data_IF_194846399508
#
_entry.id   IF_194846399508
#
_cell.length_a   1.000
_cell.length_b   1.000
_cell.length_c   1.000
_cell.angle_alpha   90.00
_cell.angle_beta   90.00
_cell.angle_gamma   90.00
#
_symmetry.space_group_name_H-M   'P 1'
#
loop_
_entity.id
_entity.type
_entity.pdbx_description
1 polymer ?
#
# COMPACT_ATOMS: atom_id res chain seq x y z
N UNK A 1 -10.99 21.64 -40.36
CA UNK A 1 -10.65 20.04 -40.27
C UNK A 1 -9.61 19.18 -39.94
N UNK A 2 -8.79 19.65 -39.16
CA UNK A 2 -7.73 18.73 -38.53
C UNK A 2 -8.02 17.41 -37.77
N UNK A 3 -8.01 16.45 -38.44
CA UNK A 3 -8.06 15.16 -37.43
C UNK A 3 -6.55 14.63 -36.87
N UNK A 4 -5.95 15.40 -35.82
CA UNK A 4 -5.17 14.92 -35.07
C UNK A 4 -5.30 13.21 -34.52
N UNK A 5 -4.62 11.86 -35.35
CA UNK A 5 -4.70 10.51 -34.79
C UNK A 5 -3.92 10.69 -33.66
N UNK A 6 -4.42 10.23 -32.82
CA UNK A 6 -3.70 9.85 -31.62
C UNK A 6 -3.30 8.60 -31.82
N UNK A 7 -2.02 8.21 -31.47
CA UNK A 7 -1.51 7.05 -32.35
C UNK A 7 -1.52 6.08 -30.52
N UNK A 8 -1.72 4.92 -30.04
CA UNK A 8 -1.51 4.69 -28.74
C UNK A 8 -0.27 3.90 -28.62
N UNK A 9 0.32 4.52 -27.31
CA UNK A 9 1.35 4.00 -27.19
C UNK A 9 1.86 2.73 -26.55
N UNK A 10 1.94 1.71 -27.64
CA UNK A 10 1.94 0.57 -27.79
C UNK A 10 2.83 0.23 -26.64
N UNK A 11 2.38 -0.21 -25.19
CA UNK A 11 2.88 -0.69 -23.78
C UNK A 11 4.29 -2.17 -24.42
N UNK A 12 5.51 -1.62 -24.27
CA UNK A 12 6.40 -2.34 -24.70
C UNK A 12 6.83 -3.13 -23.16
N UNK A 13 5.74 -4.18 -22.39
CA UNK A 13 5.96 -4.99 -21.69
C UNK A 13 6.95 -6.14 -22.21
N UNK A 14 8.40 -5.73 -22.13
CA UNK A 14 9.53 -6.88 -22.09
C UNK A 14 9.38 -7.88 -20.95
N UNK A 15 8.75 -8.87 -21.73
CA UNK A 15 8.36 -10.56 -20.89
C UNK A 15 9.79 -10.83 -21.17
N UNK A 16 10.90 -10.77 -20.03
CA UNK A 16 12.24 -11.45 -19.73
C UNK A 16 11.73 -12.86 -19.48
N UNK A 17 11.13 -13.86 -20.01
CA UNK A 17 11.43 -14.72 -19.85
C UNK A 17 12.70 -15.55 -19.56
N UNK A 18 13.11 -15.46 -18.27
CA UNK A 18 14.22 -16.15 -17.67
C UNK A 18 13.49 -17.45 -17.57
N UNK A 19 13.69 -18.25 -18.13
CA UNK A 19 13.36 -19.69 -17.70
C UNK A 19 14.28 -20.86 -16.67
N UNK A 20 13.81 -20.60 -15.84
CA UNK A 20 15.02 -21.14 -14.78
C UNK A 20 14.09 -22.74 -14.90
N UNK A 21 15.52 -23.56 -15.76
CA UNK A 21 15.19 -25.06 -15.52
C UNK A 21 15.82 -25.23 -14.24
N UNK A 22 14.50 -25.80 -13.41
CA UNK A 22 15.01 -26.74 -11.72
C UNK A 22 15.44 -27.64 -12.03
N UNK A 23 16.56 -28.06 -11.71
CA UNK A 23 17.70 -28.84 -11.98
C UNK A 23 17.26 -29.86 -10.22
N UNK A 24 16.10 -30.57 -10.71
CA UNK A 24 15.91 -31.34 -8.92
C UNK A 24 16.95 -32.79 -8.89
N UNK A 25 18.00 -32.54 -8.22
CA UNK A 25 19.44 -33.28 -8.44
C UNK A 25 19.96 -32.83 -7.21
N UNK A 26 19.80 -31.83 -6.30
CA UNK A 26 21.02 -31.81 -5.10
C UNK A 26 20.30 -31.38 -3.93
N UNK A 27 19.25 -32.29 -3.30
CA UNK A 27 19.42 -32.12 -1.64
C UNK A 27 20.93 -32.32 -1.54
N UNK A 28 22.01 -31.40 -1.44
CA UNK A 28 23.33 -31.47 -0.99
C UNK A 28 22.59 -30.67 0.68
N UNK A 29 22.99 -31.64 1.63
CA UNK A 29 23.41 -31.14 2.87
C UNK A 29 23.96 -30.00 3.17
N UNK A 30 23.04 -28.87 3.51
CA UNK A 30 23.90 -27.56 3.64
C UNK A 30 24.57 -27.57 5.11
N UNK A 31 25.61 -28.32 5.02
CA UNK A 31 26.70 -27.89 6.73
C UNK A 31 26.26 -26.48 6.96
N UNK A 32 25.68 -26.21 8.08
CA UNK A 32 24.83 -25.18 8.77
C UNK A 32 26.38 -24.27 9.43
N UNK A 33 27.32 -23.88 8.49
CA UNK A 33 28.23 -22.65 8.55
C UNK A 33 27.30 -21.55 8.01
N UNK A 34 26.39 -21.26 9.29
CA UNK A 34 25.45 -19.89 9.30
C UNK A 34 26.60 -18.86 8.74
N UNK A 35 27.26 -18.53 7.96
CA UNK A 35 27.90 -17.48 7.44
C UNK A 35 26.28 -16.43 7.72
N UNK A 36 26.86 -15.41 8.32
CA UNK A 36 26.02 -14.28 8.53
C UNK A 36 25.95 -13.68 8.03
N UNK A 37 24.66 -13.57 7.02
CA UNK A 37 24.99 -12.58 5.60
C UNK A 37 24.65 -11.00 6.80
N UNK A 38 25.90 -10.32 5.94
CA UNK A 38 25.48 -8.71 6.14
C UNK A 38 24.89 -7.75 5.29
N UNK A 39 24.63 -7.16 5.41
CA UNK A 39 24.29 -5.92 4.20
C UNK A 39 25.77 -4.77 4.40
N UNK A 40 25.40 -3.93 3.48
CA UNK A 40 26.39 -2.88 3.05
C UNK A 40 26.70 -1.83 4.05
N UNK A 41 25.82 -1.81 4.93
CA UNK A 41 25.90 -0.90 6.52
C UNK A 41 26.01 -1.88 7.80
N UNK A 42 26.69 -3.73 7.51
CA UNK A 42 27.32 -4.09 8.23
C UNK A 42 25.32 -4.71 9.15
N UNK A 43 25.21 -4.80 8.90
CA UNK A 43 23.21 -5.68 9.44
C UNK A 43 23.30 -6.23 9.17
N UNK A 44 23.39 -7.82 10.36
CA UNK A 44 22.70 -9.43 9.97
C UNK A 44 21.51 -9.27 9.15
N UNK A 45 21.20 -10.32 8.28
CA UNK A 45 20.04 -10.09 7.63
C UNK A 45 19.44 -11.57 8.62
N UNK A 46 18.02 -11.48 8.67
CA UNK A 46 17.05 -12.38 9.00
C UNK A 46 16.15 -12.91 7.91
N UNK A 47 16.10 -14.12 7.08
CA UNK A 47 15.33 -14.03 6.20
C UNK A 47 14.38 -14.71 7.72
N UNK A 48 13.19 -14.42 6.37
CA UNK A 48 11.56 -14.76 7.03
C UNK A 48 10.75 -15.45 6.22
N UNK A 49 10.03 -16.09 7.04
CA UNK A 49 9.00 -16.88 6.67
C UNK A 49 8.30 -16.90 7.38
N UNK A 50 6.89 -15.64 6.62
CA UNK A 50 5.64 -15.53 7.54
C UNK A 50 4.43 -16.47 8.05
N UNK A 51 4.94 -17.85 7.23
CA UNK A 51 4.08 -18.53 7.46
C UNK A 51 4.49 -19.92 8.58
N UNK A 52 6.48 -20.00 8.38
CA UNK A 52 7.10 -20.92 8.78
C UNK A 52 7.41 -20.52 10.59
N UNK A 53 8.58 -21.09 11.27
CA UNK A 53 8.62 -21.11 12.44
C UNK A 53 9.58 -19.25 12.17
N UNK A 54 9.18 -18.56 13.19
CA UNK A 54 9.86 -17.10 13.66
C UNK A 54 11.01 -17.40 14.21
N UNK A 55 11.49 -16.95 13.77
CA UNK A 55 13.23 -16.41 14.69
C UNK A 55 13.02 -15.55 15.46
N UNK A 56 13.73 -15.81 16.68
CA UNK A 56 13.32 -15.68 17.89
C UNK A 56 14.16 -13.90 18.00
N UNK A 57 14.94 -13.28 17.04
CA UNK A 57 15.29 -11.97 16.55
C UNK A 57 14.21 -11.36 16.57
N UNK A 58 12.77 -12.01 15.95
CA UNK A 58 11.71 -11.13 15.14
C UNK A 58 10.43 -11.34 16.11
N UNK A 59 10.00 -10.14 16.26
CA UNK A 59 8.86 -9.91 17.35
C UNK A 59 7.30 -9.64 16.60
N UNK A 60 6.41 -10.30 16.49
CA UNK A 60 4.91 -10.46 16.15
C UNK A 60 4.02 -9.95 16.61
N UNK A 61 3.05 -8.94 16.06
CA UNK A 61 2.17 -7.90 16.81
C UNK A 61 1.22 -8.49 15.94
N UNK A 62 0.13 -9.00 16.36
CA UNK A 62 -0.95 -9.18 16.15
C UNK A 62 -2.05 -7.93 16.16
N UNK A 63 -2.53 -7.70 14.96
CA UNK A 63 -3.44 -6.86 15.38
C UNK A 63 -5.16 -7.08 16.21
N UNK A 64 -5.74 -6.61 16.97
CA UNK A 64 -6.78 -6.88 17.72
C UNK A 64 -7.73 -6.71 16.81
N UNK A 65 -7.74 -5.36 16.35
CA UNK A 65 -8.73 -5.03 14.98
C UNK A 65 -8.80 -5.75 13.76
N UNK A 66 -7.57 -5.73 13.02
CA UNK A 66 -7.74 -6.53 11.75
C UNK A 66 -7.01 -7.62 11.76
N UNK A 67 -8.49 -8.93 12.03
CA UNK A 67 -8.14 -9.99 11.99
C UNK A 67 -7.21 -10.91 10.83
N UNK A 68 -6.55 -11.36 11.28
CA UNK A 68 -5.25 -12.24 10.57
C UNK A 68 -4.34 -11.23 10.24
N UNK A 69 -3.96 -9.97 10.84
CA UNK A 69 -3.15 -9.36 10.49
C UNK A 69 -2.04 -9.47 11.19
N UNK A 70 -0.59 -9.93 11.16
CA UNK A 70 0.41 -10.17 11.82
C UNK A 70 1.40 -9.46 11.17
N UNK A 71 1.72 -8.72 12.08
CA UNK A 71 3.28 -7.96 11.84
C UNK A 71 4.91 -8.01 12.64
N UNK A 72 5.32 -8.05 11.48
CA UNK A 72 6.96 -8.76 12.31
C UNK A 72 8.03 -7.75 11.85
N UNK A 73 8.78 -7.85 12.63
CA UNK A 73 9.61 -7.00 13.06
C UNK A 73 10.94 -7.31 14.15
N UNK A 74 12.22 -7.00 13.20
CA UNK A 74 13.41 -7.24 14.31
C UNK A 74 12.61 -6.50 16.16
N UNK A 75 13.33 -7.63 16.95
CA UNK A 75 13.01 -7.18 18.79
C UNK A 75 13.79 -5.91 18.76
N UNK A 76 13.17 -4.86 19.53
CA UNK A 76 13.77 -3.66 19.66
C UNK A 76 14.94 -3.44 20.65
N UNK A 77 15.68 -5.08 21.25
CA UNK A 77 16.62 -5.08 21.72
C UNK A 77 18.10 -5.60 20.54
N UNK A 78 17.11 -5.94 19.07
CA UNK A 78 18.22 -6.49 18.52
C UNK A 78 18.25 -5.54 17.28
N UNK A 79 17.41 -4.46 17.17
CA UNK A 79 17.45 -3.55 15.94
C UNK A 79 19.03 -2.70 15.50
N UNK A 80 19.76 -2.92 16.42
CA UNK A 80 20.96 -2.07 15.64
C UNK A 80 21.84 -2.97 15.04
N UNK A 81 21.76 -4.02 15.12
CA UNK A 81 22.29 -4.96 14.44
C UNK A 81 21.93 -6.17 13.62
N UNK A 82 20.29 -6.14 13.62
CA UNK A 82 19.65 -6.86 12.82
C UNK A 82 18.58 -6.34 12.10
N UNK A 83 18.04 -6.92 10.59
CA UNK A 83 17.22 -6.09 9.62
C UNK A 83 16.81 -7.46 9.32
N UNK A 84 14.94 -7.77 8.84
CA UNK A 84 14.56 -8.28 8.15
C UNK A 84 15.17 -8.43 6.66
N UNK A 85 15.39 -9.95 6.29
CA UNK A 85 16.54 -9.97 4.91
C UNK A 85 15.25 -10.55 3.85
N UNK A 86 15.45 -11.52 3.25
CA UNK A 86 14.20 -12.24 2.21
C UNK A 86 13.15 -12.66 2.89
N UNK A 87 11.86 -12.76 2.09
CA UNK A 87 10.64 -12.94 2.61
C UNK A 87 10.08 -14.25 1.91
N UNK A 88 9.95 -15.01 2.42
CA UNK A 88 8.82 -15.96 2.27
C UNK A 88 7.57 -16.20 3.07
N UNK A 89 6.60 -16.99 2.46
CA UNK A 89 5.41 -17.32 2.65
C UNK A 89 4.89 -18.93 2.12
N UNK A 90 5.80 -19.83 3.44
CA UNK A 90 5.74 -21.38 2.85
C UNK A 90 6.68 -22.04 1.89
N UNK A 91 7.41 -21.54 2.31
CA UNK A 91 9.09 -21.50 1.15
C UNK A 91 8.19 -20.72 -0.17
N UNK A 92 7.54 -20.16 -0.42
CA UNK A 92 7.21 -19.38 -1.44
C UNK A 92 7.97 -18.10 -1.14
N UNK A 93 8.80 -17.17 -2.07
CA UNK A 93 9.40 -16.15 -2.22
C UNK A 93 8.63 -14.77 -2.29
N UNK A 94 8.43 -14.20 -1.49
CA UNK A 94 7.75 -12.86 -1.55
C UNK A 94 8.51 -11.91 -1.78
N UNK A 95 9.71 -11.69 -1.60
CA UNK A 95 10.83 -10.31 -1.93
C UNK A 95 11.81 -11.14 -1.96
N UNK A 96 12.92 -10.70 -2.63
CA UNK A 96 14.44 -11.18 -2.96
C UNK A 96 14.83 -10.88 -2.20
N UNK A 97 16.53 -11.28 -2.14
CA UNK A 97 18.06 -10.63 -1.54
C UNK A 97 18.60 -9.44 -2.46
N UNK A 98 17.93 -9.43 -3.81
CA UNK A 98 18.62 -8.79 -4.88
C UNK A 98 17.71 -7.08 -4.89
N UNK A 99 16.47 -7.32 -3.89
CA UNK A 99 15.58 -6.28 -3.92
C UNK A 99 16.57 -4.93 -3.07
N UNK A 100 17.39 -5.50 -2.34
CA UNK A 100 18.17 -4.96 -1.67
C UNK A 100 19.73 -4.63 -2.49
N UNK A 101 20.08 -4.65 -3.56
CA UNK A 101 21.51 -4.51 -4.04
C UNK A 101 20.98 -3.49 -4.93
N UNK A 102 19.71 -2.80 -5.10
CA UNK A 102 19.66 -1.51 -5.72
C UNK A 102 19.92 -0.72 -4.81
N UNK A 103 20.77 0.88 -5.60
CA UNK A 103 21.46 1.71 -4.78
C UNK A 103 20.40 2.42 -4.17
N UNK A 104 18.74 2.66 -4.24
CA UNK A 104 18.04 3.04 -3.46
C UNK A 104 17.62 2.60 -2.36
N UNK A 105 18.17 1.12 -2.04
CA UNK A 105 17.78 0.07 -0.94
C UNK A 105 18.72 0.10 0.21
N UNK A 106 20.34 0.29 -0.32
CA UNK A 106 21.14 0.13 0.44
C UNK A 106 21.29 0.77 2.01
N UNK A 107 19.85 1.99 1.79
CA UNK A 107 19.79 2.95 3.57
C UNK A 107 19.05 2.51 4.27
N UNK A 108 18.52 1.31 4.05
CA UNK A 108 17.30 0.91 4.74
C UNK A 108 17.58 0.37 6.38
N UNK A 109 16.54 1.39 7.21
CA UNK A 109 17.15 1.43 8.82
C UNK A 109 16.32 0.18 9.57
N UNK A 110 15.18 0.20 8.96
CA UNK A 110 14.09 -0.75 9.46
C UNK A 110 13.31 -1.50 8.15
N UNK A 111 12.67 -2.79 8.04
CA UNK A 111 12.07 -3.34 7.34
C UNK A 111 10.77 -4.35 8.65
N UNK A 112 9.66 -3.79 8.10
CA UNK A 112 8.61 -4.46 8.78
C UNK A 112 7.78 -5.35 7.60
N UNK A 113 7.34 -6.12 8.00
CA UNK A 113 6.63 -6.73 7.40
C UNK A 113 5.21 -7.53 7.99
N UNK A 114 4.12 -7.30 7.07
CA UNK A 114 2.73 -7.45 7.81
C UNK A 114 1.90 -8.11 6.54
N UNK A 115 1.36 -9.52 7.00
CA UNK A 115 0.85 -10.45 6.10
C UNK A 115 -0.66 -10.79 6.93
N UNK A 116 -1.62 -9.76 5.71
CA UNK A 116 -2.80 -10.40 6.29
C UNK A 116 -3.57 -11.29 5.31
N UNK A 117 -4.91 -11.99 5.69
CA UNK A 117 -5.26 -13.01 4.84
C UNK A 117 -6.91 -12.34 4.28
N UNK A 118 -7.30 -12.32 3.53
CA UNK A 118 -8.14 -12.04 2.83
C UNK A 118 -9.53 -13.34 3.48
N UNK A 119 -10.99 -12.69 3.20
CA UNK A 119 -12.38 -14.02 3.30
C UNK A 119 -11.83 -14.73 2.11
N UNK A 120 -11.12 -14.35 1.09
CA UNK A 120 -11.05 -15.36 -0.15
C UNK A 120 -9.82 -16.57 -0.07
N UNK A 121 -9.44 -16.43 0.56
CA UNK A 121 -8.03 -16.86 0.84
C UNK A 121 -6.83 -16.33 0.21
N UNK A 122 -6.81 -15.22 -0.11
CA UNK A 122 -5.78 -14.48 -0.63
C UNK A 122 -5.06 -13.48 0.15
N UNK A 123 -3.42 -14.12 0.11
CA UNK A 123 -2.51 -13.49 1.10
C UNK A 123 -2.02 -12.60 0.67
N UNK A 124 -1.81 -11.34 1.53
CA UNK A 124 -1.31 -9.68 1.10
C UNK A 124 -0.16 -10.01 2.39
N UNK A 125 0.95 -10.01 1.20
CA UNK A 125 1.89 -9.67 1.97
C UNK A 125 2.58 -8.06 2.13
N UNK A 126 2.75 -6.92 2.92
CA UNK A 126 2.91 -5.44 2.89
C UNK A 126 4.57 -5.95 3.58
N UNK A 127 5.36 -5.22 3.02
CA UNK A 127 6.58 -5.21 3.25
C UNK A 127 7.54 -3.33 3.33
N UNK A 128 7.39 -2.20 4.81
CA UNK A 128 7.48 -1.15 4.96
C UNK A 128 9.15 -1.31 5.03
N UNK A 129 9.89 -0.36 4.35
CA UNK A 129 10.96 -0.22 4.50
C UNK A 129 11.37 1.54 4.83
N UNK A 130 11.99 1.32 5.37
CA UNK A 130 12.31 2.91 6.70
C UNK A 130 13.66 3.30 6.40
N UNK A 131 13.59 3.95 5.77
CA UNK A 131 15.25 4.68 4.79
C UNK A 131 15.45 5.90 6.41
N UNK A 132 16.87 6.32 6.15
CA UNK A 132 17.50 7.73 6.46
C UNK A 132 17.82 8.40 5.31
N UNK A 133 16.99 9.37 4.75
CA UNK A 133 17.62 10.19 3.85
C UNK A 133 18.93 11.32 4.66
N UNK A 134 19.23 11.82 3.52
CA UNK A 134 20.22 13.23 3.89
C UNK A 134 19.33 14.26 4.42
N UNK A 135 19.97 15.06 5.76
CA UNK A 135 19.70 15.94 6.97
C UNK A 135 18.37 15.04 7.75
N UNK A 136 18.72 13.61 7.94
CA UNK A 136 18.42 12.70 9.14
C UNK A 136 16.65 12.93 8.79
N UNK A 137 16.20 13.29 7.80
CA UNK A 137 14.69 13.04 7.37
C UNK A 137 14.37 11.46 7.23
N UNK A 138 13.27 10.79 7.75
CA UNK A 138 13.13 9.69 7.45
C UNK A 138 11.65 9.23 6.88
N UNK A 139 12.22 8.88 5.93
CA UNK A 139 11.11 8.25 4.28
C UNK A 139 11.03 6.49 4.69
N UNK A 140 9.35 6.50 4.64
CA UNK A 140 9.32 4.98 4.33
C UNK A 140 9.12 4.91 2.39
N UNK A 141 8.93 3.36 2.43
CA UNK A 141 8.40 2.96 0.93
C UNK A 141 7.82 1.57 1.33
N UNK A 142 6.47 1.60 0.87
CA UNK A 142 5.86 0.31 0.83
C UNK A 142 5.68 -0.81 -0.10
N UNK A 143 6.01 -1.75 -0.17
CA UNK A 143 5.73 -2.78 -1.30
C UNK A 143 4.45 -3.70 -1.04
N UNK A 144 3.76 -4.04 -1.87
CA UNK A 144 2.39 -4.88 -1.03
C UNK A 144 2.02 -6.29 -2.47
N UNK A 145 2.41 -7.31 -2.04
CA UNK A 145 2.26 -8.29 -3.15
C UNK A 145 1.13 -9.25 -2.45
N UNK A 146 0.22 -9.50 -3.61
CA UNK A 146 -0.63 -10.03 -3.36
C UNK A 146 -0.25 -11.99 -3.98
N UNK A 147 -1.15 -12.73 -3.33
CA UNK A 147 -1.02 -14.06 -3.91
C UNK A 147 -2.51 -14.50 -3.60
N UNK A 148 -2.95 -15.00 -4.85
CA UNK A 148 -4.51 -15.06 -5.32
C UNK A 148 -4.20 -16.94 -4.83
N UNK A 149 -5.45 -17.59 -4.47
CA UNK A 149 -5.84 -18.58 -4.39
C UNK A 149 -5.31 -19.64 -6.06
N UNK A 150 -4.51 -20.49 -5.66
CA UNK A 150 -4.40 -21.23 -6.93
C UNK A 150 -3.36 -20.67 -7.61
N UNK A 151 -2.65 -20.08 -7.28
CA UNK A 151 -1.09 -19.08 -7.83
C UNK A 151 -0.11 -19.73 -6.97
N UNK A 152 0.76 -19.79 -7.86
CA UNK A 152 2.46 -20.06 -7.61
C UNK A 152 3.48 -19.63 -6.59
N UNK A 153 2.72 -17.98 -7.08
CA UNK A 153 3.70 -17.02 -6.86
C UNK A 153 3.33 -15.81 -6.69
N UNK A 154 3.52 -15.35 -5.31
CA UNK A 154 3.41 -13.52 -5.09
C UNK A 154 3.51 -12.80 -6.36
N UNK A 155 2.89 -11.82 -7.07
CA UNK A 155 2.80 -10.63 -7.43
C UNK A 155 2.68 -9.43 -7.17
N UNK A 156 3.41 -8.49 -7.54
CA UNK A 156 3.20 -6.74 -6.82
C UNK A 156 2.03 -6.42 -6.87
N UNK A 157 1.31 -5.62 -6.06
CA UNK A 157 -0.37 -5.44 -5.54
C UNK A 157 -0.11 -4.11 -6.80
N UNK A 158 -1.44 -4.02 -8.01
CA UNK A 158 -1.10 -3.04 -8.26
C UNK A 158 -2.99 -3.10 -8.54
N UNK A 159 -3.33 -1.49 -7.79
CA UNK A 159 -4.80 -1.20 -7.84
C UNK A 159 -5.34 -0.11 -8.63
N UNK A 160 -6.64 -0.42 -9.57
CA UNK A 160 -7.33 0.56 -10.10
C UNK A 160 -7.96 1.96 -9.37
N UNK A 161 -8.00 2.57 -10.26
CA UNK A 161 -8.82 3.75 -9.61
C UNK A 161 -10.19 3.74 -9.57
N UNK A 162 -11.12 4.25 -8.69
CA UNK A 162 -12.58 4.23 -9.22
C UNK A 162 -12.71 5.63 -8.72
N UNK A 163 -14.21 6.13 -9.56
CA UNK A 163 -14.95 7.45 -9.34
C UNK A 163 -15.92 7.11 -8.38
N UNK A 164 -16.28 8.60 -7.58
CA UNK A 164 -17.39 8.37 -6.83
C UNK A 164 -17.92 9.64 -7.32
N UNK A 165 -19.23 9.63 -6.86
CA UNK A 165 -19.59 10.95 -6.63
C UNK A 165 -20.68 10.77 -5.75
N UNK A 166 -20.01 11.63 -4.62
CA UNK A 166 -20.86 11.81 -3.62
C UNK A 166 -22.53 11.84 -3.19
N UNK A 167 -23.24 12.41 -4.33
CA UNK A 167 -24.59 12.76 -4.44
C UNK A 167 -25.39 11.26 -5.25
N UNK A 168 -24.01 10.57 -6.15
CA UNK A 168 -25.36 9.41 -7.17
C UNK A 168 -25.16 8.17 -6.14
N UNK A 169 -26.21 7.86 -5.79
CA UNK A 169 -26.32 6.41 -5.30
C UNK A 169 -25.71 5.45 -6.31
N UNK A 170 -25.60 5.21 -7.31
CA UNK A 170 -24.61 4.31 -7.88
C UNK A 170 -23.58 4.14 -7.82
N UNK A 171 -22.91 5.13 -7.04
CA UNK A 171 -21.65 4.64 -6.67
C UNK A 171 -21.32 3.89 -5.16
N UNK A 172 -22.26 3.81 -4.57
CA UNK A 172 -22.50 3.63 -3.21
C UNK A 172 -21.82 1.86 -3.15
N UNK A 173 -22.45 1.32 -3.88
CA UNK A 173 -21.83 -0.19 -3.85
C UNK A 173 -20.99 -0.60 -3.89
N UNK A 174 -19.70 0.07 -4.13
CA UNK A 174 -18.11 0.13 -3.97
C UNK A 174 -18.10 0.51 -2.15
N UNK A 175 -18.41 1.12 -1.82
CA UNK A 175 -18.08 1.96 -0.76
C UNK A 175 -18.80 1.72 0.06
N UNK A 176 -18.17 1.79 1.91
CA UNK A 176 -18.59 1.79 3.02
C UNK A 176 -18.98 3.14 3.08
N UNK A 177 -20.30 3.00 3.83
CA UNK A 177 -20.81 4.61 4.05
C UNK A 177 -21.39 4.86 5.32
N UNK A 178 -20.43 5.79 6.00
CA UNK A 178 -20.75 5.60 7.67
C UNK A 178 -21.74 7.17 7.82
N UNK A 179 -22.47 7.50 8.42
CA UNK A 179 -23.12 8.42 9.22
C UNK A 179 -22.95 8.65 10.59
N UNK A 180 -22.28 9.68 10.66
CA UNK A 180 -21.98 9.98 12.23
C UNK A 180 -22.94 10.70 12.71
N UNK A 181 -23.79 10.24 13.26
CA UNK A 181 -24.86 10.48 14.63
C UNK A 181 -24.44 11.54 14.91
N UNK A 182 -25.35 12.88 14.82
CA UNK A 182 -25.55 13.90 15.62
C UNK A 182 -24.85 15.41 14.98
N UNK A 183 -23.62 14.65 14.05
CA UNK A 183 -22.55 15.51 13.46
C UNK A 183 -22.86 16.35 12.16
N UNK A 184 -23.55 15.48 11.33
CA UNK A 184 -23.85 15.86 9.75
C UNK A 184 -22.71 15.23 9.11
N UNK A 185 -21.74 14.37 9.64
CA UNK A 185 -20.88 13.95 8.82
C UNK A 185 -21.14 12.79 7.89
N UNK A 186 -21.15 12.30 6.85
CA UNK A 186 -20.36 11.42 5.93
C UNK A 186 -19.00 10.84 5.28
N UNK A 187 -18.65 9.75 6.10
CA UNK A 187 -17.92 9.08 5.84
C UNK A 187 -17.99 8.26 4.60
N UNK A 188 -17.03 8.00 3.87
CA UNK A 188 -16.96 7.18 2.37
C UNK A 188 -15.53 6.39 2.50
N UNK A 189 -15.44 5.23 2.75
CA UNK A 189 -14.09 4.35 2.53
C UNK A 189 -14.56 3.16 1.68
N UNK A 190 -13.33 2.49 0.63
CA UNK A 190 -14.01 1.67 -0.31
C UNK A 190 -14.14 0.53 0.97
N UNK A 191 -15.11 -0.10 0.51
CA UNK A 191 -15.19 -1.83 1.13
C UNK A 191 -13.79 -2.11 1.71
N UNK A 192 -13.87 -3.15 2.28
CA UNK A 192 -12.22 -4.01 2.87
C UNK A 192 -11.99 -5.20 1.61
N UNK A 193 -13.07 -5.36 1.09
CA UNK A 193 -12.82 -6.39 0.01
C UNK A 193 -12.21 -5.67 -1.22
N UNK A 194 -12.48 -4.14 -1.34
CA UNK A 194 -12.39 -3.53 -2.70
C UNK A 194 -10.84 -2.78 -1.68
N UNK A 195 -10.46 -2.84 -0.88
CA UNK A 195 -8.81 -2.35 -0.82
C UNK A 195 -7.58 -3.29 -0.70
N UNK A 196 -7.44 -4.24 -1.46
CA UNK A 196 -6.54 -4.83 -2.41
C UNK A 196 -6.90 -4.72 -3.77
N UNK A 197 -7.77 -4.06 -4.48
CA UNK A 197 -8.23 -4.22 -5.60
C UNK A 197 -8.05 -2.58 -6.20
N UNK A 198 -8.81 -1.89 -5.37
CA UNK A 198 -8.97 0.06 -5.68
C UNK A 198 -8.79 0.77 -4.63
N UNK A 199 -8.58 1.87 -4.92
CA UNK A 199 -8.36 3.20 -4.32
C UNK A 199 -9.82 4.61 -4.86
N UNK A 200 -9.77 5.26 -4.08
CA UNK A 200 -10.98 6.30 -4.93
C UNK A 200 -9.51 6.99 -5.52
N UNK A 201 -9.78 7.59 -6.98
CA UNK A 201 -9.25 8.39 -7.52
C UNK A 201 -9.29 9.48 -8.10
N UNK A 202 -11.02 9.65 -8.33
CA UNK A 202 -11.47 10.78 -8.05
C UNK A 202 -12.95 10.84 -7.70
N UNK A 203 -13.17 12.36 -6.81
CA UNK A 203 -14.20 12.47 -6.43
C UNK A 203 -14.68 13.50 -6.99
N UNK A 204 -16.03 13.00 -7.25
CA UNK A 204 -17.03 14.34 -7.71
C UNK A 204 -17.89 14.86 -6.88
N UNK A 205 -18.77 15.74 -6.54
CA UNK A 205 -20.00 16.07 -5.98
C UNK A 205 -20.86 16.86 -6.94
N UNK A 206 -21.84 15.97 -7.47
CA UNK A 206 -23.23 16.65 -8.42
C UNK A 206 -22.70 16.52 -9.48
N UNK A 207 -21.90 15.59 -10.43
CA UNK A 207 -20.89 15.64 -11.17
C UNK A 207 -19.92 16.65 -11.46
N UNK A 208 -19.79 16.69 -10.61
CA UNK A 208 -18.32 18.13 -10.45
C UNK A 208 -17.44 17.15 -9.72
N UNK A 209 -16.38 17.59 -10.86
CA UNK A 209 -14.82 17.00 -10.28
C UNK A 209 -14.31 17.74 -9.29
N UNK A 210 -14.10 17.42 -7.47
CA UNK A 210 -13.62 18.19 -6.75
C UNK A 210 -12.16 18.10 -6.25
N UNK A 211 -11.73 16.51 -6.52
CA UNK A 211 -10.32 15.96 -6.27
C UNK A 211 -10.32 14.85 -7.30
N UNK A 212 -8.80 15.18 -7.70
CA UNK A 212 -7.99 14.17 -9.13
C UNK A 212 -7.19 13.94 -8.43
N UNK A 213 -6.81 12.67 -7.89
CA UNK A 213 -5.40 11.90 -7.80
C UNK A 213 -5.02 10.76 -8.25
N UNK A 214 -4.85 10.77 -9.76
CA UNK A 214 -4.53 9.23 -10.16
C UNK A 214 -3.33 8.41 -9.48
N UNK A 215 -2.96 8.76 -8.80
CA UNK A 215 -1.39 8.55 -8.65
C UNK A 215 -1.43 6.82 -8.08
N UNK A 216 -0.60 5.88 -8.72
CA UNK A 216 0.16 4.72 -8.51
C UNK A 216 0.63 4.05 -6.74
N UNK A 217 0.97 5.07 -6.06
CA UNK A 217 1.36 5.64 -5.06
C UNK A 217 0.31 6.08 -3.64
N UNK A 218 -1.39 6.04 -4.27
CA UNK A 218 -2.53 6.08 -3.06
C UNK A 218 -2.45 4.87 -2.61
N UNK A 219 -2.69 4.36 -1.65
CA UNK A 219 -2.83 3.35 -0.78
C UNK A 219 -4.17 3.10 -0.42
N UNK A 220 -4.85 4.53 0.03
CA UNK A 220 -6.00 4.62 0.65
C UNK A 220 -6.22 5.81 0.52
N UNK A 221 -7.82 5.89 0.51
CA UNK A 221 -8.27 7.55 0.55
C UNK A 221 -9.83 7.12 1.11
N UNK A 222 -10.07 8.51 1.45
CA UNK A 222 -11.04 8.49 2.86
C UNK A 222 -11.52 9.78 2.13
N UNK A 223 -12.88 9.84 2.01
CA UNK A 223 -13.71 11.34 1.60
C UNK A 223 -14.44 11.64 2.94
N UNK A 224 -14.86 12.75 3.93
CA UNK A 224 -15.60 13.38 4.28
C UNK A 224 -16.13 13.76 3.65
N UNK A 225 -17.86 14.11 3.94
CA UNK A 225 -18.54 15.49 3.54
C UNK A 225 -19.25 15.58 4.75
N UNK A 226 -18.85 16.75 4.78
CA UNK A 226 -19.96 17.72 5.90
C UNK A 226 -20.73 18.31 5.47
N UNK A 227 -22.13 17.86 5.81
CA UNK A 227 -22.87 18.36 5.77
C UNK A 227 -23.99 19.52 7.07
N UNK A 228 -23.65 19.81 7.50
CA UNK A 228 -24.03 20.72 8.80
C UNK A 228 -24.29 21.60 8.29
N UNK A 229 -25.59 22.84 8.58
CA UNK A 229 -26.03 23.52 8.53
C UNK A 229 -24.82 24.86 8.43
N UNK A 230 -24.06 24.77 9.41
CA UNK A 230 -22.77 25.96 9.31
C UNK A 230 -21.96 25.52 8.72
N UNK A 231 -21.60 24.28 7.83
CA UNK A 231 -20.32 24.00 6.96
C UNK A 231 -20.50 23.32 5.78
N UNK A 232 -21.06 23.55 4.55
CA UNK A 232 -20.70 22.31 3.71
C UNK A 232 -19.36 22.49 3.18
N UNK A 233 -18.86 21.29 3.28
CA UNK A 233 -17.48 20.89 3.00
C UNK A 233 -17.23 18.98 2.98
N UNK A 234 -16.25 19.21 1.74
CA UNK A 234 -16.10 18.00 1.54
C UNK A 234 -14.25 17.86 1.73
N UNK A 235 -13.97 16.85 2.30
CA UNK A 235 -12.44 16.49 3.51
C UNK A 235 -12.03 15.29 2.69
N UNK A 236 -10.66 15.22 2.17
CA UNK A 236 -9.92 14.49 1.35
C UNK A 236 -8.64 14.16 1.91
N UNK A 237 -8.94 12.78 2.90
CA UNK A 237 -7.18 12.34 3.08
C UNK A 237 -7.00 11.49 2.25
N UNK A 238 -5.80 11.25 1.76
CA UNK A 238 -5.15 10.31 0.74
C UNK A 238 -3.79 9.84 1.75
N UNK A 239 -3.50 8.18 2.10
CA UNK A 239 -2.71 7.59 2.45
C UNK A 239 -1.64 7.24 1.33
N UNK A 240 -0.70 7.49 1.38
CA UNK A 240 0.18 7.39 0.48
C UNK A 240 1.51 6.10 0.62
N UNK A 241 2.33 5.50 -0.32
CA UNK A 241 2.92 4.61 -0.36
C UNK A 241 4.41 4.46 0.36
N UNK A 242 4.52 6.05 1.02
CA UNK A 242 5.90 6.60 1.55
C UNK A 242 5.28 6.46 3.10
N UNK A 243 4.29 6.13 3.16
CA UNK A 243 3.33 6.05 4.62
C UNK A 243 3.17 7.75 4.98
N UNK A 244 3.09 8.91 3.93
CA UNK A 244 2.62 10.31 4.57
C UNK A 244 1.38 10.20 4.39
N UNK A 245 0.60 11.23 4.86
CA UNK A 245 -1.13 11.30 4.57
C UNK A 245 -1.23 12.75 4.46
N UNK A 246 -1.75 13.30 2.92
CA UNK A 246 -2.58 14.41 2.63
C UNK A 246 -3.35 14.51 3.12
N UNK A 247 -4.04 15.94 3.76
CA UNK A 247 -5.42 16.35 3.72
C UNK A 247 -6.01 17.22 2.33
N UNK A 248 -6.58 17.34 2.28
CA UNK A 248 -7.48 18.35 1.18
C UNK A 248 -8.54 18.73 1.67
N UNK A 249 -9.51 20.17 1.81
CA UNK A 249 -10.18 20.80 1.94
C UNK A 249 -11.10 21.67 0.80
N UNK A 250 -12.55 21.25 0.62
CA UNK A 250 -12.94 21.51 -0.58
C UNK A 250 -14.41 22.52 0.01
N UNK A 251 -14.88 23.69 -0.21
CA UNK A 251 -16.21 24.22 0.55
C UNK A 251 -16.93 24.29 -0.50
N UNK A 252 -18.49 24.17 -0.42
CA UNK A 252 -19.28 24.35 -1.82
C UNK A 252 -19.96 25.84 -1.39
N UNK A 253 -19.58 26.36 -2.53
CA UNK A 253 -20.60 27.83 -2.18
C UNK A 253 -21.57 27.66 -3.17
N UNK A 254 -22.63 28.04 -2.54
CA UNK A 254 -24.27 28.32 -3.67
C UNK A 254 -23.78 29.38 -4.54
N UNK A 255 -23.60 29.63 -5.13
CA UNK A 255 -24.03 30.57 -6.19
C UNK A 255 -25.15 31.02 -6.96
N UNK A 256 -25.53 31.96 -7.49
CA UNK A 256 -27.18 32.19 -7.91
C UNK A 256 -27.14 31.46 -9.49
N UNK A 257 -25.85 30.36 -9.79
CA UNK A 257 -25.77 29.77 -10.82
C UNK A 257 -25.87 28.38 -10.42
N UNK A 258 -25.96 27.91 -9.50
CA UNK A 258 -26.97 26.17 -8.77
C UNK A 258 -24.97 25.69 -7.81
N UNK A 259 -24.32 26.86 -7.98
CA UNK A 259 -23.07 26.46 -6.31
C UNK A 259 -22.00 25.78 -7.31
N UNK A 260 -20.84 26.64 -6.67
CA UNK A 260 -19.63 26.11 -6.54
C UNK A 260 -18.73 25.59 -6.04
N UNK A 261 -17.79 24.79 -6.35
CA UNK A 261 -16.83 24.29 -5.54
C UNK A 261 -15.12 25.30 -5.49
N UNK A 262 -14.82 25.48 -3.94
CA UNK A 262 -14.03 25.85 -3.68
C UNK A 262 -12.64 25.40 -3.26
N UNK A 263 -11.64 25.18 -3.54
CA UNK A 263 -10.46 24.28 -3.04
C UNK A 263 -9.59 25.75 -2.04
N UNK A 264 -9.68 25.06 -0.85
CA UNK A 264 -9.63 25.91 0.09
C UNK A 264 -7.52 26.15 0.67
N UNK A 265 -7.38 24.09 1.15
CA UNK A 265 -6.29 24.24 1.35
C UNK A 265 -6.06 22.53 1.12
N UNK A 266 -4.51 22.30 1.25
CA UNK A 266 -4.00 21.03 0.80
C UNK A 266 -2.52 21.18 2.32
N UNK A 267 -2.59 19.95 3.12
CA UNK A 267 -2.08 19.61 4.33
C UNK A 267 -1.36 18.39 4.33
N UNK A 268 0.37 18.12 3.92
CA UNK A 268 0.74 17.04 3.99
C UNK A 268 1.47 17.14 5.52
N UNK A 269 1.25 15.61 5.74
CA UNK A 269 1.72 15.15 7.22
C UNK A 269 2.58 14.15 7.38
#
# INVERSE_FOLDING_TARGET
MNAVLRVPLLLTILLSTRTIIANPGDEERRDNNNEERRDKNGMILIDLDVSGDIPDKIKVIKSRTLFHLNRYRVAPEYKTHYRIGAISDNGMRVLDENHQNLPQYSNIMERQVSLFRDRYGTNVVRVTDTFKIENSKVIKNMLEFINKPGKSFYALLVRYHIDIDLLDPGTLDKLNVHKIEGSGFTVFQLRKNMLTHAYIGVVKYGGQIVHEALSNDVIEREVTLDNSPESHAILVRSTMRDGSSSYSKYLVVEDGNGGRIVHEETKTF
#
